data_IF_856682443321
#
_entry.id   IF_856682443321
#
_cell.length_a   1.000
_cell.length_b   1.000
_cell.length_c   1.000
_cell.angle_alpha   90.00
_cell.angle_beta   90.00
_cell.angle_gamma   90.00
#
_symmetry.space_group_name_H-M   'P 1'
#
loop_
_entity.id
_entity.type
_entity.pdbx_description
1 polymer ?
#
# COMPACT_ATOMS: atom_id res chain seq x y z
N UNK A 1 6.03 2.78 -7.74
CA UNK A 1 5.10 4.01 -7.64
C UNK A 1 5.32 4.28 -9.19
N UNK A 2 4.43 4.71 -9.59
CA UNK A 2 4.12 5.12 -10.91
C UNK A 2 3.50 6.40 -10.86
N UNK A 3 4.07 7.17 -12.02
CA UNK A 3 4.01 8.53 -11.75
C UNK A 3 2.12 9.00 -12.27
N UNK A 4 2.08 10.60 -11.71
CA UNK A 4 0.44 10.58 -12.13
C UNK A 4 -0.39 10.06 -13.46
N UNK A 5 0.49 10.21 -14.59
CA UNK A 5 0.27 9.96 -15.80
C UNK A 5 0.11 8.32 -16.21
N UNK A 6 0.92 7.31 -15.00
CA UNK A 6 1.03 6.20 -15.29
C UNK A 6 2.85 5.66 -15.68
N UNK A 7 3.57 6.82 -16.16
CA UNK A 7 4.99 6.26 -16.20
C UNK A 7 5.52 5.62 -14.93
N UNK A 8 6.47 4.84 -15.81
CA UNK A 8 7.43 4.24 -14.32
C UNK A 8 8.40 5.15 -13.56
N UNK A 9 8.33 5.19 -12.12
CA UNK A 9 9.65 5.47 -11.43
C UNK A 9 10.59 4.35 -11.42
N UNK A 10 11.70 4.79 -11.68
CA UNK A 10 12.64 4.17 -10.95
C UNK A 10 12.77 2.87 -9.07
N UNK A 11 11.57 3.62 -8.75
CA UNK A 11 11.37 3.49 -7.23
C UNK A 11 10.38 2.01 -7.85
N UNK A 12 9.64 1.71 -8.53
CA UNK A 12 9.09 0.65 -9.02
C UNK A 12 9.34 -0.89 -9.65
N UNK A 13 10.70 -0.44 -10.08
CA UNK A 13 11.10 -1.23 -10.67
C UNK A 13 12.15 -2.04 -9.31
N UNK A 14 12.53 -1.19 -8.67
CA UNK A 14 12.91 -1.83 -7.31
C UNK A 14 11.65 -2.56 -6.37
N UNK A 15 10.75 -2.17 -6.08
CA UNK A 15 9.48 -2.55 -5.56
C UNK A 15 8.92 -3.82 -6.17
N UNK A 16 8.74 -3.61 -7.66
CA UNK A 16 9.28 -5.27 -8.39
C UNK A 16 9.82 -6.65 -8.19
N UNK A 17 11.35 -6.14 -7.81
CA UNK A 17 12.50 -6.83 -7.77
C UNK A 17 12.31 -7.47 -6.36
N UNK A 18 11.79 -6.43 -5.71
CA UNK A 18 11.32 -6.91 -4.08
C UNK A 18 10.38 -7.81 -4.07
N UNK A 19 9.74 -7.54 -4.51
CA UNK A 19 8.30 -8.39 -5.05
C UNK A 19 8.98 -9.76 -5.19
N UNK A 20 9.85 -9.86 -6.28
CA UNK A 20 9.99 -11.18 -6.84
C UNK A 20 10.96 -12.11 -6.24
N UNK A 21 11.43 -10.80 -4.71
CA UNK A 21 12.39 -11.79 -4.02
C UNK A 21 11.66 -12.31 -2.65
N UNK A 22 10.33 -11.42 -2.44
CA UNK A 22 9.56 -12.32 -1.35
C UNK A 22 9.39 -13.63 -1.68
N UNK A 23 8.70 -13.52 -3.08
CA UNK A 23 8.07 -14.88 -3.83
C UNK A 23 8.95 -15.93 -3.69
N UNK A 24 10.50 -15.55 -4.19
CA UNK A 24 11.35 -16.67 -4.19
C UNK A 24 11.54 -17.25 -3.11
N UNK A 25 12.07 -16.18 -2.05
CA UNK A 25 12.29 -16.50 -0.41
C UNK A 25 11.16 -17.72 0.21
N UNK A 26 9.98 -16.96 0.37
CA UNK A 26 8.83 -17.94 1.10
C UNK A 26 7.99 -18.52 0.72
N UNK A 27 7.88 -18.66 -0.78
CA UNK A 27 6.68 -19.42 -1.57
C UNK A 27 5.59 -19.07 -1.27
N UNK A 28 5.15 -17.96 -1.15
CA UNK A 28 3.84 -17.39 -0.10
C UNK A 28 3.39 -16.51 -1.98
N UNK A 29 2.17 -16.08 -2.16
CA UNK A 29 1.41 -15.41 -2.94
C UNK A 29 1.88 -14.20 -2.22
N UNK A 30 2.57 -13.13 -3.48
CA UNK A 30 2.79 -11.81 -2.96
C UNK A 30 1.74 -11.12 -3.76
N UNK A 31 0.99 -10.24 -3.10
CA UNK A 31 0.32 -9.12 -3.83
C UNK A 31 1.21 -7.56 -3.69
N UNK A 32 0.94 -7.13 -4.79
CA UNK A 32 0.99 -5.64 -5.26
C UNK A 32 0.40 -4.71 -4.84
N UNK A 33 0.18 -3.68 -3.96
CA UNK A 33 -0.74 -2.06 -3.98
C UNK A 33 -0.20 -0.91 -4.34
N UNK A 34 -0.76 0.01 -4.90
CA UNK A 34 -0.11 0.92 -5.55
C UNK A 34 0.02 2.01 -4.36
N UNK A 35 1.41 2.68 -3.97
CA UNK A 35 1.84 3.13 -3.04
C UNK A 35 1.55 4.47 -2.59
N UNK A 36 1.36 5.23 -3.98
CA UNK A 36 1.14 6.83 -4.62
C UNK A 36 0.32 7.11 -3.01
N UNK A 37 -1.13 5.80 -2.76
CA UNK A 37 -2.24 6.53 -1.99
C UNK A 37 -2.07 6.77 -0.57
N UNK A 38 -0.96 5.68 0.13
CA UNK A 38 -0.66 5.03 1.50
C UNK A 38 -0.15 6.38 1.57
N UNK A 39 1.24 7.32 1.23
CA UNK A 39 1.64 8.07 1.58
C UNK A 39 1.37 9.18 1.50
N UNK A 40 0.35 10.23 0.65
CA UNK A 40 -0.40 10.94 0.94
C UNK A 40 -1.42 10.82 1.92
N UNK A 41 -1.96 9.68 2.29
CA UNK A 41 -3.35 9.39 3.00
C UNK A 41 -2.67 9.28 4.47
N UNK A 42 -1.16 8.43 4.90
CA UNK A 42 -0.89 8.51 5.92
C UNK A 42 -0.18 10.56 6.66
N UNK A 43 -0.12 11.07 5.52
CA UNK A 43 0.57 12.38 5.79
C UNK A 43 -1.27 13.18 6.06
N UNK A 44 -1.67 13.27 5.87
CA UNK A 44 -3.46 13.24 5.79
C UNK A 44 -3.96 12.45 7.11
N UNK A 45 -3.50 11.68 7.66
CA UNK A 45 -3.70 10.94 8.33
C UNK A 45 -3.09 11.62 9.84
N UNK A 46 -1.87 11.31 9.96
CA UNK A 46 -1.54 12.14 10.83
C UNK A 46 -1.37 13.76 10.89
N UNK A 47 -1.51 14.34 10.27
CA UNK A 47 -2.17 15.83 10.65
C UNK A 47 -3.57 15.83 10.96
N UNK A 48 -4.57 15.19 10.65
CA UNK A 48 -5.37 15.12 11.23
C UNK A 48 -5.37 14.94 12.83
N UNK A 49 -4.27 13.91 13.28
CA UNK A 49 -4.23 13.24 14.44
C UNK A 49 -3.54 14.73 15.23
N UNK A 50 -2.73 15.62 14.69
CA UNK A 50 -2.25 16.98 15.15
C UNK A 50 -0.51 16.74 14.94
N UNK A 51 -0.46 15.52 14.61
CA UNK A 51 0.89 15.26 14.74
C UNK A 51 1.58 15.62 13.47
N UNK A 52 2.84 16.54 13.88
CA UNK A 52 3.88 17.01 12.82
C UNK A 52 5.09 17.14 13.21
N UNK A 53 6.05 17.46 11.92
CA UNK A 53 7.75 17.84 12.34
C UNK A 53 8.13 16.22 12.62
N UNK A 54 9.15 16.21 13.95
CA UNK A 54 9.85 14.68 13.93
C UNK A 54 9.20 13.63 13.98
N UNK A 55 7.66 13.80 14.75
CA UNK A 55 6.54 12.82 15.34
C UNK A 55 6.01 12.40 13.97
N UNK A 56 5.83 13.00 13.09
CA UNK A 56 5.10 12.76 11.69
C UNK A 56 6.01 12.15 11.33
N UNK A 57 7.43 12.28 10.63
CA UNK A 57 8.19 11.78 9.93
C UNK A 57 8.49 10.31 10.78
N UNK A 58 8.74 10.02 12.30
CA UNK A 58 8.70 8.73 12.76
C UNK A 58 7.79 7.84 12.54
N UNK A 59 6.24 8.42 12.33
CA UNK A 59 5.01 7.62 11.85
C UNK A 59 4.64 7.33 10.73
N UNK A 60 5.43 8.28 9.67
CA UNK A 60 4.98 8.29 8.51
C UNK A 60 5.01 6.42 7.69
N UNK A 61 5.63 5.86 7.94
CA UNK A 61 5.96 4.61 7.44
C UNK A 61 5.48 3.44 8.42
N UNK A 62 4.84 3.35 9.01
CA UNK A 62 4.01 2.82 9.96
C UNK A 62 2.60 2.76 9.65
N UNK A 63 2.33 3.95 9.01
CA UNK A 63 1.14 4.80 9.49
C UNK A 63 0.46 4.16 7.97
N UNK A 64 1.69 4.72 6.59
CA UNK A 64 1.74 4.07 5.35
C UNK A 64 1.26 2.32 5.15
N UNK A 65 2.00 1.88 5.71
CA UNK A 65 2.18 0.48 6.01
C UNK A 65 0.66 -0.19 6.70
N UNK A 66 0.34 0.31 7.33
CA UNK A 66 -1.33 0.39 8.02
C UNK A 66 -2.43 0.29 6.70
N UNK A 67 -1.89 1.29 6.17
CA UNK A 67 -2.74 1.98 5.24
C UNK A 67 -2.91 0.81 3.80
N UNK A 68 -1.53 0.39 3.54
CA UNK A 68 -1.37 -0.55 2.33
C UNK A 68 -1.86 -2.01 3.15
N UNK A 69 -2.01 -2.55 3.93
CA UNK A 69 -2.56 -3.50 4.46
C UNK A 69 -4.31 -3.30 4.47
N UNK A 70 -4.71 -2.59 4.89
CA UNK A 70 -6.06 -1.80 5.41
C UNK A 70 -6.73 -2.00 3.59
N UNK A 71 -6.15 -1.27 3.47
CA UNK A 71 -6.50 -1.68 1.04
C UNK A 71 -6.73 -2.70 0.84
N UNK A 72 -5.77 -3.68 1.08
CA UNK A 72 -5.85 -4.76 0.23
C UNK A 72 -6.82 -5.99 0.96
N UNK A 73 -7.23 -6.12 2.24
CA UNK A 73 -8.24 -6.48 3.04
C UNK A 73 -9.27 -6.25 2.42
N UNK A 74 -9.77 -4.76 2.22
CA UNK A 74 -10.87 -4.23 1.87
C UNK A 74 -11.69 -4.68 0.56
N UNK A 75 -10.60 -4.67 -0.07
CA UNK A 75 -10.91 -5.16 -1.88
C UNK A 75 -11.19 -6.64 -1.84
N UNK A 76 -10.42 -7.72 -0.94
CA UNK A 76 -10.53 -8.73 -0.81
C UNK A 76 -11.88 -9.04 -0.21
N UNK A 77 -12.45 -8.27 0.74
CA UNK A 77 -14.04 -8.34 1.38
C UNK A 77 -15.07 -8.13 0.40
N UNK A 78 -14.35 -7.01 -0.35
CA UNK A 78 -15.37 -6.76 -1.62
C UNK A 78 -15.57 -7.73 -2.61
N UNK A 79 -14.13 -8.52 -3.02
CA UNK A 79 -14.33 -9.53 -4.08
C UNK A 79 -15.35 -10.82 -3.10
N UNK A 80 -15.08 -11.32 -2.24
CA UNK A 80 -15.79 -12.06 -1.69
C UNK A 80 -17.19 -11.52 -1.83
N UNK A 81 -17.79 -10.54 -1.46
CA UNK A 81 -19.48 -10.20 -1.47
C UNK A 81 -20.02 -9.65 -2.89
N UNK A 82 -19.76 -10.05 -4.27
CA UNK A 82 -19.49 -9.75 -5.32
C UNK A 82 -20.29 -11.91 -5.52
N UNK A 83 -19.42 -12.63 -5.13
CA UNK A 83 -19.18 -14.33 -5.51
C UNK A 83 -20.33 -14.50 -5.14
N UNK A 84 -21.62 -14.07 -4.17
CA UNK A 84 -22.64 -14.35 -2.73
C UNK A 84 -23.72 -13.46 -3.72
N UNK A 85 -23.48 -12.80 -4.44
CA UNK A 85 -24.95 -12.11 -5.21
C UNK A 85 -25.40 -12.74 -6.18
N UNK A 86 -24.74 -13.89 -7.27
CA UNK A 86 -25.10 -14.57 -8.47
C UNK A 86 -25.78 -15.73 -8.22
N UNK A 87 -26.30 -16.70 -6.82
CA UNK A 87 -27.15 -17.87 -6.08
C UNK A 87 -28.38 -17.99 -6.17
#
# INVERSE_FOLDING_TARGET
PLHLDGARQPMTDAAQRFARRLEGRYRLPVHRVDERLSSDEARRVLAARGVSGRAARTRLDPVAAQIILETWLNRRVADTHDTDTER
#
